data_IF_240810691308
#
_entry.id   IF_240810691308
#
_cell.length_a   1.000
_cell.length_b   1.000
_cell.length_c   1.000
_cell.angle_alpha   90.00
_cell.angle_beta   90.00
_cell.angle_gamma   90.00
#
_symmetry.space_group_name_H-M   'P 1'
#
loop_
_entity.id
_entity.type
_entity.pdbx_description
1 polymer ?
2 non-polymer ?
3 non-polymer ?
4 non-polymer ?
5 water ?
#
# COMPACT_ATOMS: atom_id res chain seq x y z
N UNK A 31 28.08 -16.02 -13.34
CA UNK A 31 26.61 -15.90 -13.41
C UNK A 31 26.17 -14.58 -14.07
N UNK A 32 25.77 -14.67 -15.34
CA UNK A 32 25.19 -13.58 -16.10
C UNK A 32 23.89 -13.12 -15.42
N UNK A 33 23.73 -11.82 -15.17
CA UNK A 33 22.50 -11.33 -14.52
C UNK A 33 21.63 -10.68 -15.54
N UNK A 34 20.32 -10.68 -15.27
CA UNK A 34 19.38 -9.87 -16.04
C UNK A 34 18.74 -8.88 -15.13
N UNK A 35 18.14 -7.83 -15.71
CA UNK A 35 17.59 -6.72 -14.91
C UNK A 35 16.19 -6.41 -15.34
N UNK A 36 15.41 -5.77 -14.45
CA UNK A 36 14.11 -5.24 -14.86
C UNK A 36 13.77 -4.07 -13.98
N UNK A 37 12.94 -3.15 -14.49
CA UNK A 37 12.70 -1.93 -13.77
C UNK A 37 11.20 -1.70 -13.67
N UNK A 38 10.73 -1.29 -12.49
CA UNK A 38 9.35 -0.87 -12.33
C UNK A 38 9.33 0.53 -11.71
N UNK A 39 8.52 1.42 -12.30
CA UNK A 39 8.23 2.66 -11.61
C UNK A 39 6.86 2.43 -10.97
N UNK A 40 6.82 2.61 -9.64
CA UNK A 40 5.61 2.57 -8.84
C UNK A 40 5.15 4.02 -8.76
N UNK A 41 4.10 4.34 -9.53
CA UNK A 41 3.63 5.73 -9.59
C UNK A 41 2.46 5.81 -8.61
N UNK A 42 2.80 6.01 -7.32
CA UNK A 42 1.79 6.00 -6.28
C UNK A 42 1.09 7.36 -6.15
N UNK A 43 0.12 7.45 -5.23
CA UNK A 43 -0.68 8.66 -5.16
C UNK A 43 0.19 9.83 -4.66
N UNK A 44 1.16 9.57 -3.79
CA UNK A 44 1.92 10.67 -3.15
C UNK A 44 3.40 10.78 -3.66
N UNK A 45 3.85 9.84 -4.47
CA UNK A 45 5.33 9.73 -4.70
C UNK A 45 5.42 8.78 -5.88
N UNK A 46 6.52 8.86 -6.63
CA UNK A 46 6.89 7.80 -7.58
C UNK A 46 8.22 7.25 -7.03
N UNK A 47 8.33 5.92 -6.98
CA UNK A 47 9.61 5.31 -6.73
C UNK A 47 9.98 4.41 -7.88
N UNK A 48 11.28 4.29 -8.10
CA UNK A 48 11.80 3.43 -9.14
C UNK A 48 12.53 2.23 -8.50
N UNK A 49 12.16 1.00 -8.90
CA UNK A 49 12.91 -0.20 -8.41
C UNK A 49 13.60 -0.87 -9.54
N UNK A 50 14.88 -1.19 -9.36
CA UNK A 50 15.62 -1.99 -10.38
C UNK A 50 15.83 -3.35 -9.72
N UNK A 51 15.43 -4.42 -10.42
CA UNK A 51 15.56 -5.77 -9.93
C UNK A 51 16.57 -6.52 -10.77
N UNK A 52 17.17 -7.50 -10.17
CA UNK A 52 18.16 -8.31 -10.92
C UNK A 52 18.05 -9.76 -10.55
N UNK A 53 18.52 -10.64 -11.43
CA UNK A 53 18.42 -12.07 -11.19
C UNK A 53 19.37 -12.79 -12.15
N UNK A 54 19.75 -14.03 -11.78
CA UNK A 54 20.59 -14.78 -12.73
C UNK A 54 19.79 -15.30 -13.94
N UNK A 55 20.34 -15.09 -15.14
CA UNK A 55 19.83 -15.65 -16.40
C UNK A 55 19.36 -17.13 -16.36
N UNK A 56 20.23 -18.09 -16.03
CA UNK A 56 19.80 -19.51 -15.99
C UNK A 56 19.14 -20.04 -14.69
N UNK A 57 18.82 -19.16 -13.74
CA UNK A 57 18.00 -19.57 -12.59
C UNK A 57 16.71 -18.72 -12.43
N UNK A 58 16.28 -18.08 -13.52
CA UNK A 58 15.27 -17.01 -13.44
C UNK A 58 13.86 -17.42 -13.01
N UNK A 59 13.55 -18.71 -13.19
CA UNK A 59 12.22 -19.26 -12.82
C UNK A 59 12.14 -19.87 -11.41
N UNK A 60 13.26 -19.93 -10.67
CA UNK A 60 13.24 -20.38 -9.27
C UNK A 60 12.46 -19.34 -8.47
N UNK A 61 11.67 -19.78 -7.50
CA UNK A 61 11.03 -18.77 -6.64
C UNK A 61 12.09 -18.05 -5.73
N UNK A 62 11.83 -16.79 -5.37
CA UNK A 62 12.76 -15.98 -4.50
C UNK A 62 14.11 -15.56 -5.10
N UNK A 63 14.36 -15.94 -6.36
CA UNK A 63 15.64 -15.64 -7.03
C UNK A 63 15.79 -14.13 -7.43
N UNK A 64 14.70 -13.49 -7.86
CA UNK A 64 14.73 -12.08 -8.19
C UNK A 64 14.90 -11.27 -6.88
N UNK A 65 15.83 -10.32 -6.88
CA UNK A 65 15.91 -9.35 -5.76
C UNK A 65 16.13 -7.94 -6.19
N UNK A 66 15.90 -6.98 -5.29
CA UNK A 66 16.13 -5.57 -5.64
C UNK A 66 17.64 -5.32 -5.76
N UNK A 67 18.02 -4.56 -6.79
CA UNK A 67 19.39 -4.11 -7.06
C UNK A 67 19.66 -2.65 -6.57
N UNK A 68 18.67 -1.79 -6.76
CA UNK A 68 18.78 -0.38 -6.39
C UNK A 68 17.37 0.20 -6.44
N UNK A 69 17.28 1.44 -6.02
CA UNK A 69 15.99 2.12 -6.12
C UNK A 69 16.27 3.62 -6.13
N UNK A 70 15.21 4.39 -6.46
CA UNK A 70 15.36 5.86 -6.53
C UNK A 70 14.01 6.43 -6.18
N UNK A 71 13.99 7.48 -5.34
CA UNK A 71 12.75 8.21 -5.04
C UNK A 71 12.63 9.47 -5.83
N UNK A 72 11.55 9.60 -6.56
CA UNK A 72 11.39 10.76 -7.42
C UNK A 72 11.00 11.92 -6.51
N UNK A 73 11.65 13.07 -6.67
CA UNK A 73 11.32 14.30 -5.96
C UNK A 73 9.95 14.81 -6.30
N UNK A 74 9.22 15.29 -5.30
CA UNK A 74 7.93 15.95 -5.56
C UNK A 74 6.78 14.95 -5.46
N UNK A 75 5.61 15.38 -5.90
CA UNK A 75 4.40 14.59 -5.69
C UNK A 75 4.31 13.45 -6.69
N UNK A 76 3.19 12.74 -6.63
CA UNK A 76 2.88 11.66 -7.61
C UNK A 76 2.51 12.20 -8.99
N UNK A 77 2.40 11.29 -9.95
CA UNK A 77 2.13 11.75 -11.33
C UNK A 77 0.75 12.37 -11.43
N UNK A 78 -0.20 11.90 -10.61
CA UNK A 78 -1.57 12.49 -10.62
C UNK A 78 -1.59 13.96 -10.13
N UNK A 79 -0.54 14.39 -9.45
CA UNK A 79 -0.42 15.77 -8.96
C UNK A 79 -0.12 16.75 -10.11
N UNK A 80 0.17 16.23 -11.29
CA UNK A 80 0.38 17.01 -12.49
C UNK A 80 -0.78 16.99 -13.42
N UNK A 81 -1.98 16.74 -12.89
CA UNK A 81 -3.19 16.74 -13.67
C UNK A 81 -3.41 18.01 -14.54
N UNK A 82 -3.04 19.20 -14.01
CA UNK A 82 -3.20 20.45 -14.79
C UNK A 82 -1.93 20.92 -15.52
N UNK A 83 -0.87 20.13 -15.42
CA UNK A 83 0.42 20.44 -16.08
C UNK A 83 1.10 19.11 -16.47
N UNK A 84 0.46 18.34 -17.38
CA UNK A 84 0.86 16.92 -17.61
C UNK A 84 2.31 16.73 -18.10
N UNK A 85 2.85 17.76 -18.77
CA UNK A 85 4.27 17.75 -19.16
C UNK A 85 5.24 17.50 -18.00
N UNK A 86 4.96 18.13 -16.86
CA UNK A 86 5.81 17.95 -15.72
C UNK A 86 5.80 16.50 -15.18
N UNK A 87 4.76 15.69 -15.47
CA UNK A 87 4.75 14.31 -14.96
C UNK A 87 5.92 13.51 -15.52
N UNK A 88 6.09 13.56 -16.84
CA UNK A 88 7.22 12.88 -17.50
C UNK A 88 8.58 13.42 -17.03
N UNK A 89 8.76 14.74 -17.09
CA UNK A 89 9.98 15.38 -16.60
C UNK A 89 10.37 14.97 -15.16
N UNK A 90 9.38 14.76 -14.30
CA UNK A 90 9.65 14.39 -12.93
C UNK A 90 10.48 13.08 -12.84
N UNK A 91 10.39 12.23 -13.85
CA UNK A 91 11.04 10.88 -13.77
C UNK A 91 12.51 10.90 -14.20
N UNK A 92 12.95 12.04 -14.72
CA UNK A 92 14.25 12.09 -15.43
C UNK A 92 15.43 11.76 -14.53
N UNK A 93 15.49 12.34 -13.33
CA UNK A 93 16.65 12.15 -12.45
C UNK A 93 16.76 10.65 -12.08
N UNK A 94 15.60 10.04 -11.73
CA UNK A 94 15.66 8.62 -11.38
C UNK A 94 15.96 7.79 -12.61
N UNK A 95 15.42 8.15 -13.77
CA UNK A 95 15.80 7.40 -15.00
C UNK A 95 17.29 7.52 -15.34
N UNK A 96 17.88 8.71 -15.10
CA UNK A 96 19.34 8.84 -15.24
C UNK A 96 20.10 7.92 -14.29
N UNK A 97 19.56 7.71 -13.09
CA UNK A 97 20.18 6.77 -12.13
C UNK A 97 20.14 5.31 -12.62
N UNK A 98 18.99 4.92 -13.18
CA UNK A 98 18.86 3.61 -13.84
C UNK A 98 19.88 3.30 -14.94
N UNK A 99 20.24 4.29 -15.76
CA UNK A 99 21.27 4.13 -16.77
C UNK A 99 22.63 3.80 -16.12
N UNK A 100 22.91 4.40 -14.96
CA UNK A 100 24.16 4.09 -14.21
C UNK A 100 24.07 2.77 -13.42
N UNK A 101 22.88 2.43 -12.91
CA UNK A 101 22.66 1.22 -12.08
C UNK A 101 22.64 -0.05 -12.90
N UNK A 102 22.15 0.02 -14.13
CA UNK A 102 22.13 -1.17 -14.96
C UNK A 102 23.32 -1.09 -15.95
N UNK A 103 24.12 -2.19 -16.07
CA UNK A 103 25.27 -2.17 -17.04
C UNK A 103 24.78 -1.79 -18.45
N UNK A 104 25.59 -1.03 -19.20
CA UNK A 104 25.15 -0.41 -20.45
C UNK A 104 24.77 -1.45 -21.48
N UNK A 105 25.52 -2.53 -21.53
CA UNK A 105 25.29 -3.53 -22.54
C UNK A 105 24.01 -4.35 -22.30
N UNK A 106 23.35 -4.12 -21.15
CA UNK A 106 22.07 -4.75 -20.84
C UNK A 106 20.85 -3.82 -20.91
N UNK A 107 21.06 -2.50 -21.13
CA UNK A 107 19.95 -1.51 -21.17
C UNK A 107 18.83 -1.99 -22.11
N UNK A 108 19.24 -2.27 -23.35
CA UNK A 108 18.37 -2.61 -24.48
C UNK A 108 17.41 -3.76 -24.20
N UNK A 109 17.83 -4.69 -23.37
CA UNK A 109 17.05 -5.89 -23.08
C UNK A 109 16.47 -5.91 -21.65
N UNK A 110 16.53 -4.78 -20.95
CA UNK A 110 15.96 -4.66 -19.58
C UNK A 110 14.55 -4.10 -19.72
N UNK A 111 13.51 -4.88 -19.33
CA UNK A 111 12.15 -4.35 -19.45
C UNK A 111 11.90 -3.22 -18.44
N UNK A 112 11.17 -2.19 -18.87
CA UNK A 112 10.83 -1.10 -17.99
C UNK A 112 9.32 -0.96 -17.99
N UNK A 113 8.70 -0.94 -16.79
CA UNK A 113 7.23 -0.79 -16.66
C UNK A 113 6.93 0.39 -15.80
N UNK A 114 5.83 1.09 -16.08
CA UNK A 114 5.29 1.97 -15.08
C UNK A 114 3.89 1.52 -14.74
N UNK A 115 3.59 1.44 -13.44
CA UNK A 115 2.25 1.10 -12.97
C UNK A 115 1.82 2.18 -12.01
N UNK A 116 0.56 2.61 -12.12
CA UNK A 116 0.03 3.72 -11.32
C UNK A 116 -1.13 3.21 -10.53
N UNK A 117 -1.39 3.81 -9.37
CA UNK A 117 -2.34 3.23 -8.46
C UNK A 117 -3.45 4.24 -8.13
N UNK A 118 -3.85 4.33 -6.86
CA UNK A 118 -5.14 5.03 -6.55
C UNK A 118 -5.12 6.53 -6.85
N UNK A 119 -3.95 7.17 -6.83
CA UNK A 119 -3.98 8.59 -7.25
C UNK A 119 -4.50 8.76 -8.67
N UNK A 120 -4.08 7.85 -9.56
CA UNK A 120 -4.52 7.90 -10.93
C UNK A 120 -5.94 7.33 -11.08
N UNK A 121 -6.31 6.33 -10.26
CA UNK A 121 -7.71 5.92 -10.31
C UNK A 121 -8.62 7.07 -9.90
N UNK A 122 -8.23 7.87 -8.89
CA UNK A 122 -9.07 9.00 -8.49
C UNK A 122 -9.13 10.08 -9.59
N UNK A 123 -7.99 10.39 -10.21
CA UNK A 123 -7.97 11.39 -11.30
C UNK A 123 -8.83 10.91 -12.50
N UNK A 124 -8.88 9.61 -12.72
CA UNK A 124 -9.67 9.03 -13.79
C UNK A 124 -11.17 9.21 -13.56
N UNK A 125 -11.59 9.27 -12.29
CA UNK A 125 -12.99 9.59 -11.97
C UNK A 125 -13.35 11.05 -12.26
N UNK A 126 -12.39 11.94 -12.02
CA UNK A 126 -12.57 13.35 -12.14
C UNK A 126 -12.47 13.74 -13.61
N UNK A 127 -11.47 13.20 -14.29
CA UNK A 127 -11.20 13.58 -15.66
C UNK A 127 -10.38 12.53 -16.38
N UNK A 128 -11.06 11.66 -17.14
CA UNK A 128 -10.37 10.67 -17.95
C UNK A 128 -9.42 11.33 -18.97
N UNK A 129 -9.80 12.49 -19.49
CA UNK A 129 -8.91 13.22 -20.38
C UNK A 129 -7.61 13.69 -19.69
N UNK A 130 -7.67 14.28 -18.49
CA UNK A 130 -6.40 14.71 -17.81
C UNK A 130 -5.53 13.48 -17.48
N UNK A 131 -6.21 12.40 -17.11
CA UNK A 131 -5.55 11.10 -16.80
C UNK A 131 -4.79 10.60 -18.03
N UNK A 132 -5.47 10.65 -19.18
CA UNK A 132 -4.84 10.23 -20.41
C UNK A 132 -3.63 11.11 -20.77
N UNK A 133 -3.77 12.43 -20.61
CA UNK A 133 -2.65 13.34 -20.89
C UNK A 133 -1.44 13.05 -19.96
N UNK A 134 -1.69 12.71 -18.68
CA UNK A 134 -0.53 12.35 -17.78
C UNK A 134 0.15 11.04 -18.22
N UNK A 135 -0.65 10.04 -18.59
CA UNK A 135 -0.08 8.77 -19.03
C UNK A 135 0.67 9.00 -20.33
N UNK A 136 0.13 9.88 -21.19
CA UNK A 136 0.85 10.20 -22.42
C UNK A 136 2.19 10.89 -22.12
N UNK A 137 2.23 11.84 -21.19
CA UNK A 137 3.48 12.55 -20.87
C UNK A 137 4.52 11.60 -20.28
N UNK A 138 4.12 10.75 -19.33
CA UNK A 138 5.14 9.77 -18.82
C UNK A 138 5.59 8.80 -19.94
N UNK A 139 4.65 8.35 -20.75
CA UNK A 139 5.00 7.49 -21.89
C UNK A 139 6.04 8.12 -22.82
N UNK A 140 5.80 9.36 -23.27
CA UNK A 140 6.77 10.07 -24.11
C UNK A 140 8.15 10.13 -23.46
N UNK A 141 8.23 10.46 -22.17
CA UNK A 141 9.53 10.50 -21.50
C UNK A 141 10.20 9.12 -21.50
N UNK A 142 9.42 8.09 -21.18
CA UNK A 142 10.01 6.76 -20.94
C UNK A 142 10.51 6.16 -22.24
N UNK A 143 9.83 6.50 -23.34
CA UNK A 143 10.17 5.93 -24.64
C UNK A 143 11.48 6.52 -25.19
N UNK A 144 11.90 7.69 -24.66
CA UNK A 144 13.21 8.30 -25.03
C UNK A 144 14.45 7.60 -24.46
N UNK A 145 14.22 6.69 -23.50
CA UNK A 145 15.28 5.92 -22.85
C UNK A 145 15.53 4.56 -23.55
N UNK A 146 16.71 3.96 -23.33
CA UNK A 146 17.13 2.80 -24.13
C UNK A 146 16.66 1.45 -23.61
N UNK A 147 16.01 1.46 -22.44
CA UNK A 147 15.37 0.24 -21.86
C UNK A 147 14.23 -0.26 -22.76
N UNK A 148 13.85 -1.52 -22.63
CA UNK A 148 12.75 -2.05 -23.40
C UNK A 148 11.44 -1.64 -22.65
N UNK A 149 10.91 -0.50 -23.03
CA UNK A 149 9.76 0.10 -22.33
C UNK A 149 8.50 -0.67 -22.73
N UNK A 150 7.81 -1.24 -21.76
CA UNK A 150 6.65 -2.05 -22.04
C UNK A 150 5.34 -1.41 -21.61
N UNK A 151 5.35 -0.13 -21.25
CA UNK A 151 4.06 0.58 -21.14
C UNK A 151 3.81 1.18 -19.76
N UNK A 152 2.91 2.15 -19.75
CA UNK A 152 2.47 2.78 -18.53
C UNK A 152 0.98 2.40 -18.43
N UNK A 153 0.61 1.83 -17.28
CA UNK A 153 -0.75 1.39 -17.07
C UNK A 153 -1.21 1.78 -15.65
N UNK A 154 -2.53 1.96 -15.50
CA UNK A 154 -3.15 2.05 -14.15
C UNK A 154 -3.51 0.64 -13.73
N UNK A 155 -3.00 0.21 -12.58
CA UNK A 155 -3.37 -1.07 -12.00
C UNK A 155 -4.79 -0.99 -11.44
N UNK A 156 -5.50 -2.10 -11.46
CA UNK A 156 -6.73 -2.21 -10.65
C UNK A 156 -6.42 -2.37 -9.16
N UNK A 157 -7.45 -2.13 -8.33
CA UNK A 157 -7.27 -2.38 -6.90
C UNK A 157 -6.88 -3.86 -6.63
N UNK A 158 -7.51 -4.76 -7.38
CA UNK A 158 -7.20 -6.17 -7.23
C UNK A 158 -5.77 -6.43 -7.59
N UNK A 159 -5.32 -5.90 -8.73
CA UNK A 159 -3.89 -5.98 -9.09
C UNK A 159 -3.00 -5.57 -7.95
N UNK A 160 -3.28 -4.40 -7.41
CA UNK A 160 -2.43 -3.86 -6.41
C UNK A 160 -2.33 -4.78 -5.17
N UNK A 161 -3.47 -5.36 -4.75
CA UNK A 161 -3.54 -6.23 -3.55
C UNK A 161 -2.79 -7.53 -3.85
N UNK A 162 -3.17 -8.14 -4.97
CA UNK A 162 -2.58 -9.46 -5.28
C UNK A 162 -1.09 -9.38 -5.52
N UNK A 163 -0.62 -8.40 -6.30
CA UNK A 163 0.83 -8.31 -6.58
C UNK A 163 1.71 -8.04 -5.33
N UNK A 164 1.16 -7.30 -4.38
CA UNK A 164 1.80 -7.13 -3.05
C UNK A 164 1.88 -8.46 -2.34
N UNK A 165 0.82 -9.24 -2.37
CA UNK A 165 0.81 -10.56 -1.71
C UNK A 165 1.86 -11.46 -2.42
N UNK A 166 1.91 -11.42 -3.76
CA UNK A 166 2.91 -12.27 -4.47
C UNK A 166 4.32 -11.78 -4.10
N UNK A 167 4.53 -10.47 -4.01
CA UNK A 167 5.90 -10.01 -3.67
C UNK A 167 6.34 -10.64 -2.31
N UNK A 168 5.53 -10.45 -1.27
CA UNK A 168 5.91 -10.88 0.07
C UNK A 168 6.19 -12.38 0.09
N UNK A 169 5.29 -13.14 -0.50
CA UNK A 169 5.43 -14.62 -0.47
C UNK A 169 6.53 -15.11 -1.37
N UNK A 170 6.75 -14.42 -2.48
CA UNK A 170 7.88 -14.82 -3.32
C UNK A 170 9.20 -14.62 -2.59
N UNK A 171 9.36 -13.44 -1.98
CA UNK A 171 10.65 -13.09 -1.34
C UNK A 171 10.92 -13.99 -0.17
N UNK A 172 9.89 -14.43 0.53
CA UNK A 172 10.03 -15.28 1.72
C UNK A 172 9.97 -16.79 1.43
N UNK A 173 9.93 -17.12 0.16
CA UNK A 173 9.99 -18.54 -0.31
C UNK A 173 8.84 -19.41 0.24
N UNK A 174 7.66 -18.82 0.31
CA UNK A 174 6.52 -19.56 0.78
C UNK A 174 5.91 -20.41 -0.29
N UNK A 175 6.43 -20.29 -1.53
CA UNK A 175 5.81 -21.08 -2.64
C UNK A 175 6.60 -22.37 -2.91
N UNK A 176 7.66 -22.54 -2.15
CA UNK A 176 8.44 -23.84 -2.18
C UNK A 176 7.53 -24.97 -1.64
N UNK A 177 7.55 -26.14 -2.28
CA UNK A 177 6.86 -27.30 -1.71
C UNK A 177 7.81 -27.97 -0.69
N UNK A 178 7.56 -27.80 0.59
CA UNK A 178 8.48 -28.33 1.62
C UNK A 178 8.27 -29.79 1.95
N UNK A 179 9.40 -30.50 2.16
CA UNK A 179 9.42 -31.90 2.50
C UNK A 179 10.24 -32.60 1.41
N UNK A 180 9.98 -33.92 1.19
CA UNK A 180 10.71 -34.66 0.19
C UNK A 180 9.81 -35.86 -0.08
N UNK A 181 10.21 -36.67 -1.05
CA UNK A 181 9.36 -37.74 -1.51
C UNK A 181 8.98 -38.70 -0.36
N UNK A 182 7.65 -38.95 -0.27
CA UNK A 182 7.12 -39.85 0.74
C UNK A 182 6.81 -39.12 2.06
N UNK A 183 7.23 -37.84 2.19
CA UNK A 183 7.05 -37.10 3.44
C UNK A 183 6.97 -35.59 3.16
N UNK A 184 5.83 -35.18 2.62
CA UNK A 184 5.61 -33.79 2.27
C UNK A 184 4.99 -33.16 3.47
N UNK A 185 5.36 -31.93 3.77
CA UNK A 185 4.71 -31.32 4.93
C UNK A 185 3.22 -31.10 4.63
N UNK A 186 2.38 -31.33 5.63
CA UNK A 186 0.92 -31.19 5.40
C UNK A 186 0.41 -30.62 6.68
N UNK A 187 -0.47 -29.61 6.58
CA UNK A 187 -0.89 -28.99 5.33
C UNK A 187 0.29 -28.27 4.66
N UNK A 188 0.11 -27.86 3.44
CA UNK A 188 1.26 -27.22 2.81
C UNK A 188 1.58 -25.89 3.50
N UNK A 189 2.84 -25.45 3.34
CA UNK A 189 3.37 -24.21 3.95
C UNK A 189 2.34 -23.05 3.82
N UNK A 190 2.05 -22.40 4.96
CA UNK A 190 1.07 -21.28 4.90
C UNK A 190 1.69 -20.10 4.15
N UNK A 191 0.82 -19.20 3.69
CA UNK A 191 1.27 -17.95 3.05
C UNK A 191 0.96 -16.73 3.95
N UNK A 192 1.66 -15.64 3.67
CA UNK A 192 1.57 -14.42 4.42
C UNK A 192 0.54 -13.56 3.76
N UNK A 193 -0.47 -13.19 4.53
CA UNK A 193 -1.45 -12.15 4.10
C UNK A 193 -0.74 -10.82 3.99
N UNK A 194 -1.35 -9.89 3.21
CA UNK A 194 -0.66 -8.63 3.00
C UNK A 194 -1.63 -7.48 3.30
N UNK A 195 -1.12 -6.45 3.98
CA UNK A 195 -2.00 -5.25 4.21
C UNK A 195 -1.11 -4.12 3.82
N UNK A 196 -1.60 -3.30 2.89
CA UNK A 196 -0.83 -2.19 2.33
C UNK A 196 -1.60 -0.92 2.60
N UNK A 197 -1.01 0.03 3.32
CA UNK A 197 -1.76 1.32 3.55
C UNK A 197 -1.02 2.35 2.71
N UNK A 198 -1.54 2.63 1.50
CA UNK A 198 -0.93 3.64 0.61
C UNK A 198 -1.51 5.01 0.96
N UNK A 199 -1.27 5.98 0.09
CA UNK A 199 -1.75 7.35 0.32
C UNK A 199 -3.22 7.52 -0.02
N UNK A 200 -3.73 6.72 -0.97
CA UNK A 200 -5.15 6.98 -1.41
C UNK A 200 -6.04 5.73 -1.37
N UNK A 201 -5.48 4.52 -1.23
CA UNK A 201 -6.36 3.37 -1.05
C UNK A 201 -5.61 2.46 -0.06
N UNK A 202 -6.33 1.49 0.48
CA UNK A 202 -5.68 0.43 1.24
C UNK A 202 -6.18 -0.95 0.82
N UNK A 203 -5.27 -1.92 0.83
CA UNK A 203 -5.59 -3.27 0.33
C UNK A 203 -5.40 -4.32 1.41
N UNK A 204 -6.24 -5.35 1.37
CA UNK A 204 -6.03 -6.55 2.23
C UNK A 204 -6.18 -7.76 1.33
N UNK A 205 -5.24 -8.70 1.48
CA UNK A 205 -5.18 -9.83 0.54
C UNK A 205 -4.66 -11.01 1.38
N UNK A 206 -5.31 -12.16 1.29
CA UNK A 206 -4.81 -13.35 2.00
C UNK A 206 -5.42 -14.61 1.46
N UNK A 207 -4.68 -15.71 1.59
CA UNK A 207 -5.16 -17.01 1.21
C UNK A 207 -6.29 -17.42 2.16
N UNK A 208 -7.36 -17.98 1.63
CA UNK A 208 -8.50 -18.31 2.46
C UNK A 208 -9.11 -19.65 2.05
N UNK A 209 -9.70 -20.36 3.00
CA UNK A 209 -10.43 -21.57 2.66
C UNK A 209 -11.92 -21.31 2.61
N UNK A 210 -12.36 -20.09 2.89
CA UNK A 210 -13.80 -19.83 2.86
C UNK A 210 -14.33 -19.71 1.46
N UNK A 211 -15.61 -20.08 1.27
CA UNK A 211 -16.21 -19.93 -0.06
C UNK A 211 -16.27 -18.46 -0.47
N UNK A 212 -16.09 -18.19 -1.76
CA UNK A 212 -16.21 -16.82 -2.24
C UNK A 212 -17.68 -16.43 -2.33
N UNK A 213 -17.98 -15.20 -1.97
CA UNK A 213 -19.35 -14.74 -2.11
C UNK A 213 -19.46 -13.54 -3.01
N UNK A 214 -18.32 -13.00 -3.45
CA UNK A 214 -18.37 -11.83 -4.33
C UNK A 214 -17.27 -12.03 -5.32
N UNK A 215 -17.61 -12.18 -6.60
CA UNK A 215 -16.54 -12.44 -7.60
C UNK A 215 -15.46 -11.35 -7.68
N UNK A 216 -15.82 -10.12 -7.33
CA UNK A 216 -14.89 -8.95 -7.27
C UNK A 216 -13.73 -9.19 -6.30
N UNK A 217 -13.96 -10.05 -5.29
CA UNK A 217 -12.92 -10.29 -4.25
C UNK A 217 -12.12 -11.59 -4.44
N UNK A 218 -12.56 -12.40 -5.40
CA UNK A 218 -12.09 -13.79 -5.54
C UNK A 218 -10.90 -13.89 -6.48
N UNK A 219 -9.84 -14.50 -6.01
CA UNK A 219 -8.62 -14.61 -6.81
C UNK A 219 -8.13 -16.09 -6.82
N UNK A 220 -7.77 -16.61 -8.00
CA UNK A 220 -7.20 -17.93 -8.04
C UNK A 220 -5.89 -17.88 -8.75
N UNK A 221 -4.83 -18.37 -8.09
CA UNK A 221 -3.51 -18.36 -8.69
C UNK A 221 -2.96 -19.75 -8.84
N UNK A 222 -2.25 -19.99 -9.93
CA UNK A 222 -1.55 -21.25 -10.14
C UNK A 222 -0.05 -20.90 -10.17
N UNK A 223 0.70 -21.30 -9.14
CA UNK A 223 2.10 -20.88 -9.03
C UNK A 223 2.91 -22.10 -8.69
N UNK A 224 3.90 -22.42 -9.51
CA UNK A 224 4.80 -23.60 -9.30
C UNK A 224 4.03 -24.87 -9.09
N UNK A 225 2.94 -25.03 -9.81
CA UNK A 225 2.19 -26.24 -9.77
C UNK A 225 1.13 -26.29 -8.69
N UNK A 226 0.96 -25.21 -7.93
CA UNK A 226 0.00 -25.19 -6.84
C UNK A 226 -1.06 -24.14 -7.05
N UNK A 227 -2.26 -24.49 -6.61
CA UNK A 227 -3.42 -23.61 -6.64
C UNK A 227 -3.54 -22.84 -5.31
N UNK A 228 -3.59 -21.50 -5.43
CA UNK A 228 -3.84 -20.62 -4.20
C UNK A 228 -5.18 -19.91 -4.38
N UNK A 229 -6.07 -20.12 -3.40
CA UNK A 229 -7.38 -19.46 -3.34
C UNK A 229 -7.18 -18.26 -2.44
N UNK A 230 -7.34 -17.10 -3.02
CA UNK A 230 -7.05 -15.84 -2.31
C UNK A 230 -8.25 -14.90 -2.30
N UNK A 231 -8.35 -14.12 -1.22
CA UNK A 231 -9.31 -13.01 -1.11
C UNK A 231 -8.52 -11.71 -1.24
N UNK A 232 -9.07 -10.74 -1.98
CA UNK A 232 -8.46 -9.43 -1.97
C UNK A 232 -9.54 -8.35 -2.00
N UNK A 233 -9.23 -7.22 -1.37
CA UNK A 233 -10.09 -6.05 -1.58
C UNK A 233 -9.26 -4.78 -1.47
N UNK A 234 -9.65 -3.73 -2.27
CA UNK A 234 -8.97 -2.44 -2.13
C UNK A 234 -10.05 -1.46 -1.77
N UNK A 235 -9.83 -0.70 -0.69
CA UNK A 235 -10.79 0.33 -0.24
C UNK A 235 -10.24 1.67 -0.80
N UNK A 236 -10.84 2.14 -1.88
CA UNK A 236 -10.50 3.46 -2.41
C UNK A 236 -10.94 4.51 -1.39
N UNK A 237 -10.14 5.55 -1.30
CA UNK A 237 -10.37 6.65 -0.34
C UNK A 237 -10.02 6.27 1.09
N UNK A 238 -9.50 5.07 1.34
CA UNK A 238 -9.09 4.68 2.70
C UNK A 238 -7.54 4.64 2.82
N UNK A 239 -6.83 5.25 1.87
CA UNK A 239 -5.38 5.51 2.01
C UNK A 239 -5.12 6.60 3.07
N UNK A 240 -3.90 6.68 3.57
CA UNK A 240 -3.58 7.61 4.67
C UNK A 240 -3.92 9.05 4.37
N UNK A 241 -3.47 9.55 3.21
CA UNK A 241 -3.68 10.99 2.92
C UNK A 241 -5.18 11.32 2.71
N UNK A 242 -5.89 10.43 2.03
CA UNK A 242 -7.35 10.65 1.88
C UNK A 242 -8.14 10.54 3.22
N UNK A 243 -7.80 9.59 4.10
CA UNK A 243 -8.38 9.52 5.41
C UNK A 243 -8.13 10.83 6.18
N UNK A 244 -6.91 11.35 6.08
CA UNK A 244 -6.62 12.64 6.82
C UNK A 244 -7.49 13.78 6.25
N UNK A 245 -7.62 13.81 4.93
CA UNK A 245 -8.50 14.81 4.33
C UNK A 245 -9.97 14.66 4.77
N UNK A 246 -10.45 13.39 4.80
CA UNK A 246 -11.82 13.10 5.29
C UNK A 246 -12.03 13.50 6.79
N UNK A 247 -11.04 13.17 7.61
CA UNK A 247 -11.14 13.56 9.04
C UNK A 247 -11.12 15.08 9.15
N UNK A 248 -10.25 15.75 8.38
CA UNK A 248 -10.21 17.24 8.39
C UNK A 248 -11.60 17.86 7.98
N UNK A 249 -12.18 17.35 6.88
CA UNK A 249 -13.55 17.77 6.44
C UNK A 249 -14.56 17.57 7.55
N UNK A 250 -14.52 16.39 8.18
CA UNK A 250 -15.45 16.06 9.28
C UNK A 250 -15.28 16.95 10.51
N UNK A 251 -14.03 17.16 10.93
CA UNK A 251 -13.71 18.01 12.06
C UNK A 251 -14.22 19.46 11.82
N UNK A 252 -13.99 19.98 10.59
CA UNK A 252 -14.48 21.29 10.19
C UNK A 252 -15.99 21.39 10.30
N UNK A 253 -16.70 20.35 9.91
CA UNK A 253 -18.18 20.37 9.91
C UNK A 253 -18.76 20.23 11.35
N UNK A 254 -18.19 19.30 12.12
CA UNK A 254 -18.82 18.85 13.35
C UNK A 254 -18.31 19.72 14.48
N UNK A 255 -17.03 20.06 14.46
CA UNK A 255 -16.42 20.70 15.64
C UNK A 255 -15.88 22.13 15.52
N UNK A 256 -15.41 22.45 14.33
CA UNK A 256 -14.58 23.63 14.16
C UNK A 256 -13.33 23.66 15.04
N UNK A 257 -12.89 22.48 15.50
CA UNK A 257 -11.56 22.29 16.00
C UNK A 257 -11.21 20.87 15.53
N UNK A 258 -9.97 20.45 15.70
CA UNK A 258 -9.62 19.11 15.21
C UNK A 258 -9.18 18.29 16.42
N UNK A 259 -10.05 17.39 16.91
CA UNK A 259 -9.75 16.70 18.17
C UNK A 259 -8.56 15.73 18.01
N UNK A 260 -8.25 15.32 16.77
CA UNK A 260 -7.05 14.47 16.56
C UNK A 260 -5.77 15.23 16.53
N UNK A 261 -5.82 16.54 16.28
CA UNK A 261 -4.57 17.31 16.20
C UNK A 261 -4.16 17.74 17.64
N UNK A 262 -2.86 17.94 17.87
CA UNK A 262 -2.38 18.23 19.24
C UNK A 262 -2.68 19.65 19.66
N UNK A 263 -3.00 19.80 20.93
CA UNK A 263 -3.26 21.15 21.48
C UNK A 263 -2.06 22.07 21.27
N UNK A 264 -2.32 23.23 20.68
CA UNK A 264 -1.27 24.20 20.37
C UNK A 264 -0.87 24.20 18.91
N UNK A 265 -1.28 23.16 18.14
CA UNK A 265 -1.03 23.15 16.71
C UNK A 265 -2.25 23.79 16.02
N UNK A 266 -1.99 24.71 15.09
CA UNK A 266 -3.08 25.26 14.25
C UNK A 266 -2.52 25.58 12.90
N UNK A 267 -3.39 25.67 11.90
CA UNK A 267 -2.98 25.92 10.55
C UNK A 267 -4.15 26.59 9.79
N UNK A 268 -3.85 27.28 8.70
CA UNK A 268 -4.84 27.96 7.91
C UNK A 268 -5.24 26.95 6.84
N UNK A 269 -6.47 26.48 6.92
CA UNK A 269 -6.94 25.46 5.97
C UNK A 269 -7.60 26.12 4.75
N UNK A 270 -7.15 25.77 3.55
CA UNK A 270 -7.76 26.35 2.37
C UNK A 270 -8.89 25.41 2.00
N UNK A 271 -10.16 25.86 2.09
CA UNK A 271 -11.27 24.92 1.96
C UNK A 271 -11.38 24.22 0.58
N UNK A 272 -10.95 24.91 -0.46
CA UNK A 272 -10.94 24.33 -1.79
C UNK A 272 -10.12 23.03 -1.90
N UNK A 273 -8.93 22.98 -1.27
CA UNK A 273 -8.13 21.77 -1.25
C UNK A 273 -8.83 20.67 -0.46
N UNK A 274 -9.61 21.03 0.56
CA UNK A 274 -10.20 20.01 1.44
C UNK A 274 -11.29 19.26 0.66
N UNK A 275 -12.06 19.97 -0.14
CA UNK A 275 -13.27 19.41 -0.72
C UNK A 275 -13.10 19.03 -2.19
N UNK A 276 -11.91 19.18 -2.73
CA UNK A 276 -11.73 18.91 -4.19
C UNK A 276 -11.58 17.42 -4.48
N UNK A 277 -11.28 16.62 -3.46
CA UNK A 277 -10.99 15.20 -3.70
C UNK A 277 -12.32 14.45 -3.95
N UNK A 278 -12.33 13.46 -4.87
CA UNK A 278 -13.52 12.59 -4.88
C UNK A 278 -13.85 11.99 -3.51
N UNK A 279 -12.85 11.90 -2.60
CA UNK A 279 -13.06 11.24 -1.29
C UNK A 279 -13.81 12.16 -0.27
N UNK A 280 -13.87 13.47 -0.57
CA UNK A 280 -14.41 14.42 0.39
C UNK A 280 -15.48 15.26 -0.20
N UNK A 281 -15.75 15.14 -1.49
CA UNK A 281 -16.72 16.12 -2.06
C UNK A 281 -18.18 15.84 -1.54
N UNK A 282 -18.34 14.60 -1.06
CA UNK A 282 -19.50 14.07 -0.35
C UNK A 282 -19.75 14.73 1.00
N UNK A 283 -18.68 15.30 1.60
CA UNK A 283 -18.73 16.06 2.84
C UNK A 283 -19.00 17.59 2.66
N UNK A 284 -18.95 18.12 1.44
CA UNK A 284 -18.99 19.64 1.30
C UNK A 284 -20.22 20.25 2.02
N UNK A 285 -20.05 21.38 2.77
CA UNK A 285 -21.18 21.87 3.58
C UNK A 285 -22.14 22.72 2.76
N UNK A 290 -19.12 31.90 2.26
CA UNK A 290 -18.37 30.99 1.37
C UNK A 290 -16.88 31.28 1.54
N UNK A 291 -16.36 30.96 2.75
CA UNK A 291 -14.99 31.27 3.18
C UNK A 291 -13.90 30.53 2.40
N UNK A 292 -12.82 31.23 2.04
CA UNK A 292 -11.80 30.47 1.35
C UNK A 292 -10.84 29.79 2.35
N UNK A 293 -10.65 30.41 3.52
CA UNK A 293 -9.63 29.91 4.41
C UNK A 293 -10.21 29.93 5.81
N UNK A 294 -9.97 28.86 6.57
CA UNK A 294 -10.43 28.84 7.96
C UNK A 294 -9.28 28.41 8.86
N UNK A 295 -9.19 29.03 10.04
CA UNK A 295 -8.21 28.61 11.04
C UNK A 295 -8.73 27.37 11.73
N UNK A 296 -7.88 26.37 11.93
CA UNK A 296 -8.32 25.20 12.65
C UNK A 296 -7.21 24.76 13.64
N UNK A 297 -7.60 24.53 14.90
CA UNK A 297 -6.64 24.18 15.92
C UNK A 297 -6.89 22.79 16.49
N UNK A 298 -5.84 22.17 16.98
CA UNK A 298 -5.94 20.89 17.66
C UNK A 298 -6.35 21.02 19.10
N UNK A 299 -6.91 19.94 19.60
CA UNK A 299 -7.32 19.90 21.01
C UNK A 299 -6.87 18.70 21.84
N UNK A 300 -6.11 17.76 21.24
CA UNK A 300 -5.66 16.56 21.95
C UNK A 300 -6.75 15.85 22.66
N UNK A 301 -7.82 15.50 21.97
CA UNK A 301 -8.95 14.88 22.61
C UNK A 301 -9.04 13.46 22.05
N UNK A 302 -8.41 12.53 22.76
CA UNK A 302 -8.30 11.17 22.17
C UNK A 302 -9.67 10.55 22.00
N UNK A 303 -10.61 10.82 22.94
CA UNK A 303 -11.95 10.23 22.83
C UNK A 303 -12.77 10.80 21.67
N UNK A 304 -12.76 12.12 21.53
CA UNK A 304 -13.43 12.72 20.36
C UNK A 304 -12.78 12.36 19.03
N UNK A 305 -11.45 12.18 19.05
CA UNK A 305 -10.70 11.70 17.87
C UNK A 305 -11.17 10.28 17.48
N UNK A 306 -11.29 9.41 18.47
CA UNK A 306 -11.77 8.03 18.26
C UNK A 306 -13.18 8.07 17.65
N UNK A 307 -14.04 8.95 18.17
CA UNK A 307 -15.39 9.07 17.64
C UNK A 307 -15.36 9.59 16.19
N UNK A 308 -14.46 10.52 15.89
CA UNK A 308 -14.36 11.04 14.50
C UNK A 308 -13.94 9.94 13.52
N UNK A 309 -12.96 9.16 13.95
CA UNK A 309 -12.46 8.08 13.11
C UNK A 309 -13.51 6.99 12.92
N UNK A 310 -14.32 6.72 13.95
CA UNK A 310 -15.35 5.66 13.85
C UNK A 310 -16.40 5.92 12.75
N UNK A 311 -16.62 7.18 12.42
CA UNK A 311 -17.58 7.57 11.38
C UNK A 311 -17.07 7.10 9.99
N UNK A 312 -15.78 6.77 9.87
CA UNK A 312 -15.24 6.30 8.58
C UNK A 312 -15.77 4.92 8.20
N UNK A 313 -16.26 4.14 9.18
CA UNK A 313 -16.60 2.73 8.90
C UNK A 313 -18.11 2.51 9.00
N UNK A 314 -18.77 2.15 7.90
CA UNK A 314 -20.21 1.92 7.97
C UNK A 314 -20.35 0.44 8.25
N UNK A 315 -20.85 0.09 9.44
CA UNK A 315 -21.14 -1.30 9.73
C UNK A 315 -22.69 -1.56 9.74
N UNK A 316 -23.49 -0.70 9.14
CA UNK A 316 -24.95 -0.81 9.32
C UNK A 316 -25.56 -2.02 8.57
N UNK A 317 -24.95 -2.45 7.45
CA UNK A 317 -25.57 -3.55 6.71
C UNK A 317 -24.56 -4.37 5.95
N UNK A 318 -25.00 -5.58 5.63
CA UNK A 318 -24.08 -6.55 5.01
C UNK A 318 -24.93 -7.47 4.20
N UNK A 319 -24.77 -7.44 2.87
CA UNK A 319 -25.65 -8.31 2.05
C UNK A 319 -25.07 -9.72 1.89
N UNK A 320 -23.96 -9.98 2.59
CA UNK A 320 -23.24 -11.25 2.52
C UNK A 320 -23.35 -11.98 3.86
N UNK A 321 -22.73 -13.14 3.98
CA UNK A 321 -22.80 -13.85 5.25
C UNK A 321 -21.99 -13.10 6.32
N UNK A 322 -20.90 -12.48 5.88
CA UNK A 322 -20.22 -11.54 6.77
C UNK A 322 -19.40 -10.56 5.95
N UNK A 323 -19.17 -9.39 6.55
CA UNK A 323 -18.51 -8.30 5.89
C UNK A 323 -17.34 -7.77 6.70
N UNK A 324 -16.48 -6.99 6.02
CA UNK A 324 -15.54 -6.12 6.75
C UNK A 324 -16.32 -4.89 7.14
N UNK A 325 -16.41 -3.93 6.22
CA UNK A 325 -17.24 -2.72 6.42
C UNK A 325 -17.67 -2.17 5.09
N UNK A 326 -18.56 -1.16 5.10
CA UNK A 326 -19.17 -0.63 3.90
C UNK A 326 -19.87 -1.68 3.04
N UNK A 327 -20.39 -2.75 3.67
CA UNK A 327 -21.16 -3.77 2.92
C UNK A 327 -20.21 -4.63 2.02
N UNK A 328 -18.90 -4.61 2.29
CA UNK A 328 -17.95 -5.43 1.50
C UNK A 328 -17.80 -6.83 2.11
N UNK A 329 -17.94 -7.84 1.25
CA UNK A 329 -17.74 -9.19 1.71
C UNK A 329 -16.29 -9.40 2.22
N UNK A 330 -16.13 -10.05 3.37
CA UNK A 330 -14.78 -10.47 3.81
C UNK A 330 -14.88 -11.71 4.68
N UNK A 331 -14.16 -12.81 4.32
CA UNK A 331 -14.14 -13.93 5.21
C UNK A 331 -13.28 -13.66 6.43
N UNK A 332 -13.36 -14.54 7.43
CA UNK A 332 -12.53 -14.27 8.65
C UNK A 332 -11.04 -14.16 8.31
N UNK A 333 -10.34 -13.14 8.83
CA UNK A 333 -8.86 -13.15 8.67
C UNK A 333 -8.24 -14.41 9.26
N UNK A 334 -7.11 -14.83 8.70
CA UNK A 334 -6.52 -16.13 9.13
C UNK A 334 -5.06 -16.11 8.65
N UNK A 335 -4.19 -16.76 9.42
CA UNK A 335 -2.82 -16.95 8.99
C UNK A 335 -1.97 -15.76 9.40
N UNK A 336 -0.69 -15.82 9.10
CA UNK A 336 0.18 -14.64 9.35
C UNK A 336 -0.10 -13.53 8.31
N UNK A 337 0.22 -12.30 8.67
CA UNK A 337 0.13 -11.15 7.77
C UNK A 337 1.40 -10.26 7.90
N UNK A 338 1.80 -9.65 6.78
CA UNK A 338 2.72 -8.55 6.82
C UNK A 338 1.94 -7.24 6.53
N UNK A 339 2.13 -6.24 7.39
CA UNK A 339 1.48 -4.94 7.22
C UNK A 339 2.65 -3.96 6.91
N UNK A 340 2.63 -3.41 5.71
CA UNK A 340 3.74 -2.59 5.22
C UNK A 340 3.33 -1.16 4.95
N UNK A 341 4.11 -0.42 4.12
CA UNK A 341 3.80 1.00 3.80
C UNK A 341 3.39 1.78 5.05
N UNK A 342 2.28 2.51 5.04
CA UNK A 342 2.02 3.40 6.21
C UNK A 342 1.62 2.67 7.48
N UNK A 343 1.22 1.39 7.37
CA UNK A 343 1.13 0.58 8.62
C UNK A 343 2.51 0.51 9.33
N UNK A 344 3.54 0.12 8.57
CA UNK A 344 4.90 0.10 9.12
C UNK A 344 5.33 1.49 9.59
N UNK A 345 5.14 2.53 8.76
CA UNK A 345 5.66 3.87 9.19
C UNK A 345 4.99 4.35 10.47
N UNK A 346 3.69 4.07 10.61
CA UNK A 346 2.98 4.56 11.81
C UNK A 346 3.40 3.77 13.04
N UNK A 347 3.46 2.44 12.88
CA UNK A 347 3.93 1.61 14.00
C UNK A 347 5.37 1.92 14.39
N UNK A 348 6.18 2.24 13.41
CA UNK A 348 7.61 2.61 13.69
C UNK A 348 7.65 3.91 14.47
N UNK A 349 6.77 4.86 14.18
CA UNK A 349 6.71 6.09 14.96
C UNK A 349 6.32 5.77 16.39
N UNK A 350 5.28 4.95 16.54
CA UNK A 350 4.83 4.64 17.90
C UNK A 350 5.91 3.93 18.75
N UNK A 351 6.68 3.02 18.12
CA UNK A 351 7.65 2.25 18.89
C UNK A 351 8.94 3.02 19.12
N UNK A 352 9.42 3.65 18.07
CA UNK A 352 10.74 4.24 18.08
C UNK A 352 10.73 5.69 18.59
N UNK A 353 9.71 6.46 18.26
CA UNK A 353 9.66 7.85 18.69
C UNK A 353 8.90 7.99 20.02
N UNK A 354 7.69 7.47 20.09
CA UNK A 354 6.94 7.52 21.32
C UNK A 354 7.47 6.51 22.36
N UNK A 355 8.23 5.52 21.93
CA UNK A 355 8.75 4.48 22.82
C UNK A 355 7.70 3.59 23.49
N UNK A 356 6.65 3.24 22.76
CA UNK A 356 5.50 2.53 23.30
C UNK A 356 5.42 1.16 22.65
N UNK A 357 5.00 0.14 23.41
CA UNK A 357 4.88 -1.20 22.82
C UNK A 357 3.60 -1.27 21.97
N UNK A 358 3.59 -2.09 20.91
CA UNK A 358 2.37 -2.23 20.08
C UNK A 358 2.08 -3.74 19.75
N UNK A 359 2.55 -4.63 20.62
CA UNK A 359 2.49 -6.07 20.42
C UNK A 359 1.09 -6.63 20.48
N UNK A 360 0.17 -5.92 21.11
CA UNK A 360 -1.24 -6.38 21.20
C UNK A 360 -2.15 -5.26 20.67
N UNK A 361 -3.39 -5.57 20.33
CA UNK A 361 -4.38 -4.51 19.94
C UNK A 361 -4.63 -3.53 21.08
N UNK A 362 -4.70 -4.04 22.30
CA UNK A 362 -4.81 -3.22 23.51
C UNK A 362 -3.61 -2.29 23.62
N UNK A 363 -2.37 -2.78 23.44
CA UNK A 363 -1.19 -1.86 23.45
C UNK A 363 -1.27 -0.83 22.34
N UNK A 364 -1.68 -1.25 21.13
CA UNK A 364 -1.80 -0.29 20.05
C UNK A 364 -2.81 0.81 20.43
N UNK A 365 -3.95 0.40 20.93
CA UNK A 365 -4.99 1.36 21.40
C UNK A 365 -4.46 2.32 22.48
N UNK A 366 -3.68 1.78 23.41
CA UNK A 366 -3.10 2.62 24.50
C UNK A 366 -2.08 3.61 23.97
N UNK A 367 -1.27 3.18 23.00
CA UNK A 367 -0.23 4.02 22.39
C UNK A 367 -0.89 5.18 21.59
N UNK A 368 -1.98 4.84 20.95
CA UNK A 368 -2.75 5.81 20.18
C UNK A 368 -3.32 6.89 21.14
N UNK A 369 -3.87 6.44 22.26
CA UNK A 369 -4.47 7.33 23.27
C UNK A 369 -3.40 8.24 23.81
N UNK A 370 -2.27 7.67 24.24
CA UNK A 370 -1.14 8.50 24.75
C UNK A 370 -0.67 9.50 23.69
N UNK A 371 -0.55 9.05 22.43
CA UNK A 371 -0.05 9.91 21.35
C UNK A 371 -1.03 11.09 21.11
N UNK A 372 -2.29 10.75 21.05
CA UNK A 372 -3.35 11.71 20.79
C UNK A 372 -3.44 12.73 21.95
N UNK A 373 -3.09 12.30 23.16
CA UNK A 373 -3.22 13.23 24.30
C UNK A 373 -2.05 14.16 24.48
N UNK A 374 -0.99 13.96 23.68
CA UNK A 374 0.17 14.85 23.76
C UNK A 374 -0.21 16.22 23.23
N UNK A 375 0.32 17.28 23.88
CA UNK A 375 0.22 18.61 23.30
C UNK A 375 1.21 18.76 22.18
N UNK A 376 1.09 19.84 21.42
CA UNK A 376 2.00 20.04 20.28
C UNK A 376 3.45 20.27 20.77
N UNK A 377 3.63 21.04 21.86
CA UNK A 377 5.01 21.19 22.40
C UNK A 377 5.55 19.85 22.90
N UNK A 378 4.71 19.01 23.53
CA UNK A 378 5.21 17.71 23.99
C UNK A 378 5.60 16.81 22.81
N UNK A 379 4.81 16.85 21.76
CA UNK A 379 5.08 15.96 20.62
C UNK A 379 6.38 16.44 19.93
N UNK A 380 6.49 17.75 19.68
CA UNK A 380 7.69 18.29 19.09
C UNK A 380 8.97 18.00 19.91
N UNK A 381 8.87 18.02 21.25
CA UNK A 381 10.02 17.67 22.11
C UNK A 381 10.62 16.27 21.86
N UNK A 382 9.83 15.35 21.29
CA UNK A 382 10.27 14.00 20.97
C UNK A 382 10.94 13.89 19.62
N UNK A 383 10.86 14.93 18.81
CA UNK A 383 11.29 14.82 17.41
C UNK A 383 12.21 15.99 17.17
N UNK A 384 13.51 15.78 17.37
CA UNK A 384 14.38 16.91 17.23
C UNK A 384 14.53 17.46 15.80
N UNK A 385 14.23 16.66 14.79
CA UNK A 385 14.52 17.03 13.38
C UNK A 385 13.23 17.52 12.70
N UNK A 386 13.15 17.36 11.38
CA UNK A 386 11.96 17.83 10.64
C UNK A 386 10.63 17.24 11.19
N UNK A 387 9.62 18.09 11.14
CA UNK A 387 8.36 17.88 11.81
C UNK A 387 7.21 17.52 10.81
N UNK A 388 7.52 17.26 9.55
CA UNK A 388 6.42 16.94 8.64
C UNK A 388 5.79 15.61 9.11
N UNK A 389 4.48 15.57 8.99
CA UNK A 389 3.59 14.47 9.43
C UNK A 389 3.36 14.31 10.88
N UNK A 390 4.11 15.08 11.71
CA UNK A 390 4.05 14.81 13.14
C UNK A 390 2.66 15.06 13.70
N UNK A 391 1.96 16.14 13.30
CA UNK A 391 0.64 16.39 13.85
C UNK A 391 -0.39 15.36 13.42
N UNK A 392 -0.05 14.56 12.42
CA UNK A 392 -0.98 13.58 11.89
C UNK A 392 -0.88 12.20 12.46
N UNK A 393 0.13 11.90 13.29
CA UNK A 393 0.26 10.50 13.74
C UNK A 393 -0.88 10.03 14.57
N UNK A 394 -1.42 10.90 15.44
CA UNK A 394 -2.55 10.49 16.30
C UNK A 394 -3.71 9.98 15.42
N UNK A 395 -4.06 10.76 14.39
CA UNK A 395 -5.21 10.39 13.54
C UNK A 395 -4.93 9.09 12.77
N UNK A 396 -3.71 8.93 12.27
CA UNK A 396 -3.39 7.78 11.42
C UNK A 396 -3.33 6.53 12.31
N UNK A 397 -2.80 6.69 13.55
CA UNK A 397 -2.66 5.54 14.46
C UNK A 397 -4.09 5.13 14.86
N UNK A 398 -4.97 6.11 15.14
CA UNK A 398 -6.34 5.80 15.48
C UNK A 398 -7.05 5.09 14.31
N UNK A 399 -6.80 5.59 13.11
CA UNK A 399 -7.39 4.97 11.91
C UNK A 399 -6.93 3.52 11.78
N UNK A 400 -5.64 3.28 11.97
CA UNK A 400 -5.13 1.90 11.79
C UNK A 400 -5.72 0.99 12.85
N UNK A 401 -5.76 1.45 14.12
CA UNK A 401 -6.36 0.63 15.12
C UNK A 401 -7.80 0.26 14.81
N UNK A 402 -8.60 1.26 14.41
CA UNK A 402 -10.01 0.97 14.07
C UNK A 402 -10.09 0.09 12.80
N UNK A 403 -9.31 0.42 11.79
CA UNK A 403 -9.35 -0.43 10.56
C UNK A 403 -9.11 -1.91 10.85
N UNK A 404 -8.08 -2.20 11.66
CA UNK A 404 -7.79 -3.60 11.95
C UNK A 404 -8.87 -4.22 12.83
N UNK A 405 -9.30 -3.47 13.86
CA UNK A 405 -10.17 -4.11 14.89
C UNK A 405 -11.63 -4.07 14.48
N UNK A 406 -12.12 -2.89 14.09
CA UNK A 406 -13.54 -2.66 13.70
C UNK A 406 -13.79 -3.05 12.25
N UNK A 407 -12.78 -2.80 11.40
CA UNK A 407 -13.00 -2.93 9.97
C UNK A 407 -12.75 -4.34 9.48
N UNK A 408 -11.53 -4.84 9.70
CA UNK A 408 -11.19 -6.22 9.31
C UNK A 408 -11.50 -7.30 10.33
N UNK A 409 -11.83 -6.89 11.57
CA UNK A 409 -12.17 -7.84 12.62
C UNK A 409 -11.04 -8.70 13.08
N UNK A 410 -9.82 -8.16 13.09
CA UNK A 410 -8.77 -8.78 13.87
C UNK A 410 -9.18 -8.76 15.32
N UNK A 411 -8.79 -9.78 16.05
CA UNK A 411 -8.88 -9.74 17.56
C UNK A 411 -7.50 -10.03 18.13
N UNK A 412 -7.39 -10.19 19.45
CA UNK A 412 -6.01 -10.41 19.98
C UNK A 412 -5.36 -11.64 19.41
N UNK A 413 -6.12 -12.71 19.24
CA UNK A 413 -5.52 -13.93 18.69
C UNK A 413 -5.02 -13.75 17.24
N UNK A 414 -5.84 -13.15 16.38
CA UNK A 414 -5.41 -13.04 14.98
C UNK A 414 -4.35 -11.94 14.89
N UNK A 415 -4.45 -10.90 15.72
CA UNK A 415 -3.48 -9.79 15.62
C UNK A 415 -2.05 -10.25 15.99
N UNK A 416 -1.93 -11.26 16.83
CA UNK A 416 -0.61 -11.80 17.21
C UNK A 416 0.18 -12.31 16.00
N UNK A 417 -0.51 -12.60 14.92
CA UNK A 417 0.14 -13.16 13.74
C UNK A 417 0.52 -12.09 12.71
N UNK A 418 0.28 -10.80 13.02
CA UNK A 418 0.60 -9.68 12.14
C UNK A 418 2.00 -9.14 12.47
N UNK A 419 2.85 -8.97 11.45
CA UNK A 419 4.16 -8.32 11.64
C UNK A 419 4.15 -7.04 10.83
N UNK A 420 4.85 -6.02 11.36
CA UNK A 420 4.94 -4.74 10.64
C UNK A 420 6.36 -4.67 10.09
N UNK A 421 6.49 -4.73 8.78
CA UNK A 421 7.83 -4.80 8.12
C UNK A 421 7.68 -4.20 6.76
N UNK A 422 8.71 -3.56 6.25
CA UNK A 422 8.60 -2.95 4.93
C UNK A 422 9.60 -3.56 3.96
N UNK A 423 10.43 -4.50 4.42
CA UNK A 423 11.45 -5.09 3.54
C UNK A 423 11.53 -6.58 3.80
N UNK A 424 11.86 -7.35 2.77
CA UNK A 424 12.13 -8.80 2.95
C UNK A 424 13.28 -9.16 2.02
N UNK A 425 14.26 -9.92 2.52
CA UNK A 425 15.39 -10.35 1.65
C UNK A 425 15.98 -9.13 0.86
N UNK A 426 16.27 -8.04 1.60
CA UNK A 426 16.85 -6.79 1.00
C UNK A 426 16.03 -6.14 -0.14
N UNK A 427 14.73 -6.46 -0.22
CA UNK A 427 13.86 -5.93 -1.25
C UNK A 427 12.66 -5.24 -0.55
N UNK A 428 12.34 -4.03 -0.97
CA UNK A 428 11.16 -3.31 -0.46
C UNK A 428 9.89 -4.14 -0.73
N UNK A 429 9.00 -4.23 0.26
CA UNK A 429 7.76 -4.92 0.02
C UNK A 429 6.70 -3.94 -0.54
N UNK A 430 6.10 -4.32 -1.66
CA UNK A 430 5.04 -3.53 -2.32
C UNK A 430 4.60 -4.37 -3.49
N UNK A 431 3.77 -3.80 -4.35
CA UNK A 431 3.26 -4.57 -5.49
C UNK A 431 4.30 -4.64 -6.60
N UNK A 432 5.31 -3.76 -6.63
CA UNK A 432 6.15 -3.64 -7.83
C UNK A 432 6.82 -4.95 -8.28
N UNK A 433 7.43 -5.68 -7.36
CA UNK A 433 8.11 -6.92 -7.73
C UNK A 433 7.10 -7.96 -8.34
N UNK A 434 5.99 -8.21 -7.66
CA UNK A 434 4.98 -9.18 -8.13
C UNK A 434 4.50 -8.75 -9.53
N UNK A 435 4.30 -7.42 -9.73
CA UNK A 435 3.93 -6.87 -11.06
C UNK A 435 4.97 -7.23 -12.18
N UNK A 436 6.23 -6.97 -11.85
CA UNK A 436 7.33 -7.28 -12.77
C UNK A 436 7.37 -8.80 -13.04
N UNK A 437 7.20 -9.56 -11.96
CA UNK A 437 7.19 -11.08 -12.13
C UNK A 437 6.10 -11.56 -13.08
N UNK A 438 4.90 -10.99 -12.95
CA UNK A 438 3.81 -11.38 -13.82
C UNK A 438 4.08 -10.97 -15.26
N UNK A 439 4.43 -9.69 -15.46
CA UNK A 439 4.57 -9.17 -16.84
C UNK A 439 5.78 -9.74 -17.57
N UNK A 440 6.76 -10.17 -16.80
CA UNK A 440 7.98 -10.74 -17.39
C UNK A 440 7.84 -12.28 -17.44
N UNK A 441 6.69 -12.79 -17.01
CA UNK A 441 6.45 -14.23 -17.02
C UNK A 441 7.51 -15.02 -16.29
N UNK A 442 7.92 -14.53 -15.13
CA UNK A 442 8.99 -15.22 -14.39
C UNK A 442 8.52 -16.17 -13.27
N UNK A 443 7.20 -16.32 -13.07
CA UNK A 443 6.69 -17.40 -12.19
C UNK A 443 5.91 -18.40 -13.06
N UNK A 444 6.42 -19.63 -13.19
CA UNK A 444 5.74 -20.65 -13.97
C UNK A 444 4.47 -21.13 -13.28
N UNK A 445 3.42 -21.39 -14.06
CA UNK A 445 2.17 -22.01 -13.58
C UNK A 445 2.50 -23.39 -13.04
N UNK A 446 3.36 -24.10 -13.75
CA UNK A 446 3.76 -25.45 -13.38
C UNK A 446 5.27 -25.57 -13.32
N UNK A 447 5.78 -26.51 -12.50
CA UNK A 447 7.24 -26.80 -12.55
C UNK A 447 7.61 -27.51 -13.88
N UNK A 448 8.91 -27.41 -14.32
CA UNK A 448 9.31 -28.07 -15.60
C UNK A 448 9.02 -29.57 -15.57
N UNK A 449 8.39 -30.08 -16.63
CA UNK A 449 8.03 -31.51 -16.70
C UNK A 449 7.01 -31.93 -15.64
N UNK A 450 6.31 -30.94 -15.04
CA UNK A 450 5.46 -31.17 -13.83
C UNK A 450 6.26 -31.85 -12.67
N UNK A 451 7.60 -31.70 -12.68
CA UNK A 451 8.50 -32.39 -11.73
C UNK A 451 8.16 -33.89 -11.74
N UNK A 452 7.98 -34.43 -12.96
CA UNK A 452 7.68 -35.85 -13.18
C UNK A 452 6.42 -36.32 -12.38
N UNK A 453 5.54 -35.37 -12.01
CA UNK A 453 4.29 -35.66 -11.30
C UNK A 453 4.42 -36.04 -9.82
N UNK A 454 5.61 -35.83 -9.26
CA UNK A 454 5.93 -36.11 -7.85
C UNK A 454 5.19 -35.22 -6.81
N UNK A 455 4.61 -34.10 -7.24
CA UNK A 455 3.77 -33.28 -6.38
C UNK A 455 2.25 -33.53 -6.51
N UNK A 456 1.82 -34.58 -7.22
CA UNK A 456 0.40 -34.70 -7.65
C UNK A 456 -0.68 -34.81 -6.55
#
# INVERSE_FOLDING_TARGET
>A
MAHHHHHHVGTGSNDDDDKSPDPTQDVREPPALKYGIVLDAGSSHTSMFVYKWPADKENDTGIVGQHSSCDVQGGGISSYANDPSKAGQSLVRCLEQALRDVPRDRHASTPLYLGATAGMRLLNLTSPEATARVLEAVTQTLTQYPFDFRGARILSGQDEGVFGWVTANYLLENFIKYGWVGRWIRPRKGTLGAMDLGGASTQITFETTSPSEDPGNEVHLRLYGQHYRVYTHSFLCYGRDQILLRLLASALQIHRFHPCWPKGYSTQVLLQEVYQSPCTMGQRPRAFNGSAIVSLSGTSNATLCRDLVSRLFNISSCPFSQCSFNGVFQPPVAGNFIAFSAFYYTVDFLTTVMGLPVGTLKQLEEATEITCNQTWTELQARVPGQKTRLADYCAVAMFIHQLLSRGYHFDERSFREVVFQKKAADTAVGWALGYMLNLTNLIPADLPGLRKGTHFS
#
